data_IF_523381319856
#
_entry.id   IF_523381319856
#
_cell.length_a   1.000
_cell.length_b   1.000
_cell.length_c   1.000
_cell.angle_alpha   90.00
_cell.angle_beta   90.00
_cell.angle_gamma   90.00
#
_symmetry.space_group_name_H-M   'P 1'
#
loop_
_entity.id
_entity.type
_entity.pdbx_description
1 polymer ?
#
# COMPACT_ATOMS: atom_id res chain seq x y z
N UNK A 1 -19.97 -14.28 -8.03
CA UNK A 1 -19.57 -14.77 -9.02
C UNK A 1 -19.87 -14.66 -10.21
N UNK A 2 -18.94 -14.30 -11.26
CA UNK A 2 -20.00 -13.87 -12.62
C UNK A 2 -19.34 -15.09 -13.79
N UNK A 3 -20.12 -15.70 -14.47
CA UNK A 3 -19.59 -16.59 -15.54
C UNK A 3 -19.91 -15.92 -16.75
N UNK A 4 -20.49 -14.51 -16.87
CA UNK A 4 -20.31 -13.89 -18.21
C UNK A 4 -20.16 -12.50 -18.09
N UNK A 5 -20.48 -11.96 -16.57
CA UNK A 5 -20.37 -10.47 -16.86
C UNK A 5 -18.91 -10.41 -16.27
N UNK A 6 -18.39 -9.28 -16.59
CA UNK A 6 -17.26 -8.49 -16.10
C UNK A 6 -17.86 -7.75 -14.47
N UNK A 7 -16.76 -7.80 -13.52
CA UNK A 7 -16.97 -7.61 -12.26
C UNK A 7 -16.28 -6.16 -12.34
N UNK A 8 -17.22 -5.04 -11.46
CA UNK A 8 -16.24 -3.82 -11.68
C UNK A 8 -15.34 -3.98 -10.56
N UNK A 9 -14.16 -3.18 -11.39
CA UNK A 9 -13.26 -2.55 -10.44
C UNK A 9 -13.88 -1.53 -9.26
N UNK A 10 -13.50 -2.47 -8.12
CA UNK A 10 -13.81 -1.21 -7.10
C UNK A 10 -12.78 -0.22 -6.74
N UNK A 11 -13.00 1.19 -6.91
CA UNK A 11 -11.71 2.20 -6.89
C UNK A 11 -11.56 1.92 -5.11
N UNK A 12 -10.58 2.83 -5.24
CA UNK A 12 -9.65 2.55 -3.75
C UNK A 12 -9.49 3.96 -3.36
N UNK A 13 -9.95 5.06 -2.80
CA UNK A 13 -9.62 5.87 -1.79
C UNK A 13 -7.79 6.45 -1.54
N UNK A 14 -7.24 7.28 -2.16
CA UNK A 14 -5.62 7.53 -1.65
C UNK A 14 -5.93 7.95 -0.24
N UNK A 15 -4.09 7.23 0.00
CA UNK A 15 -3.85 7.39 1.60
C UNK A 15 -4.31 9.12 1.23
N UNK A 16 -4.34 9.22 2.95
CA UNK A 16 -5.03 10.40 3.67
C UNK A 16 -3.13 11.19 3.62
N UNK A 17 -2.24 10.50 4.12
CA UNK A 17 -0.77 11.05 4.69
C UNK A 17 0.15 11.44 3.29
N UNK A 18 0.23 10.11 2.31
CA UNK A 18 1.06 9.98 1.36
C UNK A 18 -0.13 10.77 -0.21
N UNK A 19 -1.05 10.66 -0.04
CA UNK A 19 -2.07 10.61 -1.53
C UNK A 19 -1.52 9.38 -2.09
N UNK A 20 -1.47 8.84 -1.68
CA UNK A 20 -1.04 7.81 -2.96
C UNK A 20 -1.84 6.35 -2.81
N UNK A 21 -2.66 6.54 -3.76
CA UNK A 21 -3.52 5.21 -4.38
C UNK A 21 -2.63 3.57 -4.29
N UNK A 22 -1.28 3.36 -4.17
CA UNK A 22 -0.50 2.71 -4.35
C UNK A 22 -0.49 2.26 -2.30
N UNK A 23 -0.05 3.03 -1.81
CA UNK A 23 0.06 2.93 -0.23
C UNK A 23 -0.98 2.54 0.00
N UNK A 24 -2.47 3.29 -0.20
CA UNK A 24 -3.55 2.55 0.01
C UNK A 24 -4.47 1.01 -0.04
N UNK A 25 -3.51 0.70 -1.50
CA UNK A 25 -3.68 -0.80 -1.67
C UNK A 25 -2.79 -1.62 -0.83
N UNK A 26 -2.01 -1.15 -0.71
CA UNK A 26 -0.66 -1.54 0.54
C UNK A 26 -2.03 -2.02 1.84
N UNK A 27 -1.58 -1.41 2.43
CA UNK A 27 -2.04 -1.00 3.80
C UNK A 27 -3.61 -2.00 3.76
N UNK A 28 -4.70 -2.21 2.71
CA UNK A 28 -5.70 -2.54 2.32
C UNK A 28 -5.30 -4.49 2.10
N UNK A 29 -3.92 -4.58 2.04
CA UNK A 29 -3.55 -5.75 2.02
C UNK A 29 -3.05 -6.61 2.89
N UNK A 30 -2.04 -5.27 4.06
CA UNK A 30 -1.81 -5.76 5.36
C UNK A 30 -3.22 -5.83 6.35
N UNK A 31 -4.24 -5.51 5.85
CA UNK A 31 -4.98 -5.58 7.31
C UNK A 31 -5.18 -6.90 7.06
N UNK A 32 -5.10 -7.12 8.34
CA UNK A 32 -6.12 -8.77 9.03
C UNK A 32 -7.31 -8.41 9.84
N UNK A 33 -8.51 -9.39 9.39
CA UNK A 33 -9.46 -8.84 9.97
C UNK A 33 -10.16 -7.40 10.13
N UNK A 34 -10.37 -7.36 9.45
CA UNK A 34 -10.77 -5.38 9.42
C UNK A 34 -9.92 -4.30 9.64
N UNK A 35 -8.83 -4.76 10.49
CA UNK A 35 -8.47 -3.50 11.90
C UNK A 35 -7.55 -2.59 10.56
N UNK A 36 -8.38 -1.12 10.32
CA UNK A 36 -7.85 -1.07 9.26
C UNK A 36 -6.53 0.04 9.72
N UNK A 37 -6.99 0.36 11.40
CA UNK A 37 -6.67 1.41 11.90
C UNK A 37 -4.79 1.10 12.31
N UNK A 38 -4.82 -0.37 13.00
CA UNK A 38 -3.66 -1.30 13.07
C UNK A 38 -2.98 -1.13 11.82
N UNK A 39 -3.32 -1.65 10.28
CA UNK A 39 -2.73 -1.56 9.88
C UNK A 39 -2.01 -0.53 9.08
N UNK A 40 -2.40 0.47 9.29
CA UNK A 40 -2.09 2.01 9.25
C UNK A 40 -1.09 2.04 9.85
N UNK A 41 -1.19 2.39 11.08
CA UNK A 41 -0.40 2.29 12.11
C UNK A 41 1.37 1.64 12.01
N UNK A 42 1.05 0.13 11.68
CA UNK A 42 2.26 -0.23 10.93
C UNK A 42 3.23 -0.15 9.70
N UNK A 43 2.00 0.45 8.81
CA UNK A 43 2.37 0.91 7.89
C UNK A 43 3.71 2.24 8.11
N UNK A 44 3.11 3.34 8.47
CA UNK A 44 3.78 4.06 8.71
C UNK A 44 5.20 4.05 9.51
N UNK A 45 4.65 3.07 10.87
CA UNK A 45 6.14 2.64 11.15
C UNK A 45 7.38 1.98 10.28
N UNK A 46 6.69 1.63 9.92
CA UNK A 46 7.68 0.69 8.34
C UNK A 46 8.50 1.85 7.83
N UNK A 47 7.44 2.72 6.97
CA UNK A 47 8.18 3.60 6.45
C UNK A 47 8.96 4.87 6.99
N UNK A 48 8.89 5.51 8.60
CA UNK A 48 9.61 5.42 9.39
C UNK A 48 11.08 4.81 9.68
N UNK A 49 11.18 3.48 9.87
CA UNK A 49 12.41 2.49 10.09
C UNK A 49 12.74 2.87 8.63
N UNK A 50 12.44 2.81 7.36
CA UNK A 50 13.18 3.16 5.94
C UNK A 50 13.55 4.37 6.10
N UNK A 51 12.92 5.37 6.28
CA UNK A 51 13.27 6.82 6.56
C UNK A 51 14.83 6.96 7.50
N UNK A 52 14.72 6.11 8.45
CA UNK A 52 15.85 6.42 9.25
C UNK A 52 17.27 5.58 9.05
N UNK A 53 17.13 4.41 8.29
CA UNK A 53 18.00 3.49 7.42
C UNK A 53 18.73 3.84 6.32
N UNK A 54 17.32 4.58 5.71
CA UNK A 54 18.06 4.92 4.41
C UNK A 54 18.26 6.03 3.87
N UNK A 55 17.66 6.83 4.90
CA UNK A 55 17.45 8.69 4.84
C UNK A 55 17.29 9.20 3.40
N UNK A 56 16.48 8.72 2.62
CA UNK A 56 15.74 8.66 1.27
C UNK A 56 14.32 8.71 1.64
N UNK A 57 13.48 9.40 0.84
CA UNK A 57 11.89 9.40 0.83
C UNK A 57 11.54 8.11 0.71
N UNK A 58 10.79 7.60 1.68
CA UNK A 58 10.40 5.84 1.63
C UNK A 58 9.72 5.70 0.68
N UNK A 59 8.69 7.00 0.27
CA UNK A 59 7.89 6.35 -0.87
C UNK A 59 8.72 6.09 -2.23
N UNK A 60 9.61 6.81 -2.44
CA UNK A 60 10.33 6.57 -3.69
C UNK A 60 11.17 5.15 -3.71
N UNK A 61 11.45 4.58 -2.50
CA UNK A 61 12.54 3.46 -1.99
C UNK A 61 10.67 2.13 -2.15
N UNK A 62 9.78 2.51 -1.66
CA UNK A 62 9.00 1.74 -1.94
C UNK A 62 8.72 1.87 -3.14
N UNK A 63 8.44 2.12 -3.93
CA UNK A 63 8.07 2.04 -5.66
C UNK A 63 8.85 1.54 -6.50
N UNK A 64 10.20 1.71 -5.57
CA UNK A 64 11.63 0.81 -6.44
C UNK A 64 11.37 -0.70 -6.00
N UNK A 65 11.33 -0.93 -5.04
CA UNK A 65 10.48 -2.19 -4.41
C UNK A 65 9.60 -2.63 -5.03
N UNK A 66 8.57 -2.16 -5.64
CA UNK A 66 7.47 -2.59 -6.37
C UNK A 66 8.05 -2.90 -7.34
N UNK A 67 8.37 -2.57 -8.24
CA UNK A 67 8.93 -2.47 -9.75
C UNK A 67 9.98 -3.57 -9.40
N UNK A 68 10.80 -3.97 -8.42
CA UNK A 68 11.49 -5.08 -8.83
C UNK A 68 11.00 -6.67 -8.28
N UNK A 69 9.71 -6.18 -7.41
CA UNK A 69 8.61 -7.59 -7.33
C UNK A 69 7.58 -7.86 -8.14
N UNK A 70 7.72 -6.74 -9.16
CA UNK A 70 6.65 -6.83 -10.22
C UNK A 70 7.22 -7.97 -11.15
N UNK A 71 6.08 -9.16 -11.16
CA UNK A 71 6.61 -10.33 -11.98
C UNK A 71 6.33 -9.66 -13.78
N UNK A 72 7.79 -10.25 -14.22
CA UNK A 72 7.39 -9.61 -15.69
C UNK A 72 6.28 -10.49 -16.90
#
# INVERSE_FOLDING_TARGET
MARRRIAEKREVTPDPVYNSKVVAKLINKLMRDGKKSKAEKICYECFDIIRKRTKKNPLEVFLTALDNVKPT
#
